data_IF_241208507093
#
_entry.id   IF_241208507093
#
_cell.length_a   1.000
_cell.length_b   1.000
_cell.length_c   1.000
_cell.angle_alpha   90.00
_cell.angle_beta   90.00
_cell.angle_gamma   90.00
#
_symmetry.space_group_name_H-M   'P 1'
#
loop_
_entity.id
_entity.type
_entity.pdbx_description
1 polymer ?
#
# COMPACT_ATOMS: atom_id res chain seq x y z
N UNK A 1 -3.99 -28.78 4.56
CA UNK A 1 -3.80 -28.49 3.22
C UNK A 1 -5.44 -29.07 2.97
N UNK A 2 -5.94 -28.22 1.80
CA UNK A 2 -7.26 -28.34 0.94
C UNK A 2 -7.21 -29.38 0.54
N UNK A 3 -8.95 -29.99 0.82
CA UNK A 3 -9.16 -31.27 0.41
C UNK A 3 -8.84 -31.45 -1.66
N UNK A 4 -9.33 -32.64 -2.61
CA UNK A 4 -9.16 -32.60 -3.74
C UNK A 4 -10.76 -32.07 -3.71
N UNK A 5 -10.77 -30.97 -5.13
CA UNK A 5 -11.76 -29.69 -5.75
C UNK A 5 -12.00 -28.92 -4.75
N UNK A 6 -11.06 -28.61 -3.23
CA UNK A 6 -11.12 -27.22 -2.48
C UNK A 6 -10.81 -25.93 -3.37
N UNK A 7 -11.79 -24.94 -2.94
CA UNK A 7 -11.76 -23.32 -3.17
C UNK A 7 -10.38 -23.15 -2.41
N UNK A 8 -9.52 -21.95 -3.39
CA UNK A 8 -8.40 -21.09 -2.43
C UNK A 8 -8.87 -19.63 -3.06
N UNK A 9 -9.62 -18.80 -2.54
CA UNK A 9 -9.53 -17.44 -2.72
C UNK A 9 -8.38 -16.59 -2.12
N UNK A 10 -7.81 -16.14 -2.48
CA UNK A 10 -6.85 -14.92 -2.47
C UNK A 10 -7.11 -13.80 -2.47
N UNK A 11 -6.66 -12.99 -1.83
CA UNK A 11 -7.24 -11.36 -2.28
C UNK A 11 -5.84 -10.71 -1.87
N UNK A 12 -4.55 -10.10 -2.60
CA UNK A 12 -3.72 -9.07 -2.76
C UNK A 12 -3.44 -8.14 -3.17
N UNK A 13 -2.35 -7.18 -2.15
CA UNK A 13 -2.43 -5.87 -3.02
C UNK A 13 -1.55 -5.91 -4.15
N UNK A 14 -2.05 -5.10 -5.40
CA UNK A 14 -1.80 -4.31 -6.45
C UNK A 14 -0.60 -4.02 -6.47
N UNK A 15 0.44 -4.31 -7.35
CA UNK A 15 1.60 -3.40 -7.30
C UNK A 15 1.81 -1.78 -7.46
N UNK A 16 0.20 -1.23 -7.88
CA UNK A 16 -0.30 0.00 -8.93
C UNK A 16 -1.00 0.39 -7.33
N UNK A 17 -1.19 -0.18 -6.31
CA UNK A 17 -1.41 0.22 -5.28
C UNK A 17 -0.70 1.21 -4.51
N UNK A 18 -1.53 2.44 -4.19
CA UNK A 18 -1.08 3.59 -3.71
C UNK A 18 -0.54 3.22 -2.45
N UNK A 19 -1.35 2.44 -1.28
CA UNK A 19 0.11 2.33 -0.38
C UNK A 19 0.99 1.49 -0.24
N UNK A 20 1.03 0.58 -1.39
CA UNK A 20 2.40 0.14 -1.99
C UNK A 20 3.37 0.61 -2.04
N UNK A 21 3.32 1.74 -2.98
CA UNK A 21 3.81 2.67 -3.50
C UNK A 21 4.47 3.23 -2.52
N UNK A 22 3.51 4.20 -1.57
CA UNK A 22 4.26 5.09 0.09
C UNK A 22 4.61 4.12 0.46
N UNK A 23 4.71 2.79 0.92
CA UNK A 23 5.67 2.26 1.78
C UNK A 23 6.89 2.13 0.82
N UNK A 24 7.32 1.38 -0.52
CA UNK A 24 8.58 1.62 -1.26
C UNK A 24 8.86 3.01 -1.04
N UNK A 25 7.96 4.47 -1.20
CA UNK A 25 8.82 5.33 -0.74
C UNK A 25 9.76 5.89 0.29
N UNK A 26 8.84 5.04 1.14
CA UNK A 26 9.67 4.82 2.50
C UNK A 26 10.95 4.18 2.90
N UNK A 27 11.03 3.13 2.48
CA UNK A 27 11.83 1.92 1.53
C UNK A 27 13.06 2.84 1.27
N UNK A 28 12.92 3.35 0.56
CA UNK A 28 13.96 4.09 -0.38
C UNK A 28 14.38 5.27 0.53
N UNK A 29 13.81 6.52 1.48
CA UNK A 29 14.27 6.84 2.72
C UNK A 29 15.38 6.24 3.47
N UNK A 30 14.73 5.10 4.16
CA UNK A 30 14.99 4.57 5.12
C UNK A 30 16.80 3.95 4.85
N UNK A 31 16.66 3.33 3.29
CA UNK A 31 17.66 2.65 3.00
C UNK A 31 19.15 3.97 2.41
N UNK A 32 18.66 5.12 2.13
CA UNK A 32 19.44 6.16 2.16
C UNK A 32 20.27 6.95 3.31
N UNK A 33 19.08 6.16 4.31
CA UNK A 33 19.13 7.34 5.85
C UNK A 33 20.89 6.34 6.28
N UNK A 34 21.86 6.85 6.57
CA UNK A 34 22.58 6.15 7.10
C UNK A 34 21.81 5.29 8.64
N UNK A 35 22.64 4.37 8.71
CA UNK A 35 22.01 2.82 9.95
C UNK A 35 22.60 2.05 10.04
N UNK A 36 22.32 1.24 11.20
CA UNK A 36 23.31 -0.05 11.38
C UNK A 36 22.23 -1.25 10.38
N UNK A 37 22.24 -2.47 9.83
CA UNK A 37 22.15 -3.27 9.16
C UNK A 37 21.77 -3.16 8.32
N UNK A 38 21.14 -4.00 7.81
CA UNK A 38 20.79 -4.32 5.92
C UNK A 38 19.66 -3.34 5.33
N UNK A 39 19.76 -3.15 3.89
CA UNK A 39 18.78 -2.36 3.17
C UNK A 39 17.43 -3.23 3.51
N UNK A 40 16.07 -2.58 3.47
CA UNK A 40 15.32 -3.44 3.45
C UNK A 40 14.77 -3.83 1.91
N UNK A 41 13.95 -5.02 1.56
CA UNK A 41 13.33 -4.96 0.02
C UNK A 41 12.18 -3.91 0.00
N UNK A 42 11.97 -3.99 -0.88
CA UNK A 42 10.49 -2.89 -1.57
C UNK A 42 9.82 -3.82 -1.13
N UNK A 43 8.57 -3.22 -0.41
CA UNK A 43 7.10 -3.95 -0.02
C UNK A 43 6.42 -4.51 -1.37
N UNK A 44 6.88 -4.00 -2.46
CA UNK A 44 6.30 -4.03 -4.26
C UNK A 44 7.20 -5.68 -4.58
N UNK A 45 7.95 -5.55 -4.02
CA UNK A 45 8.66 -7.05 -4.35
C UNK A 45 8.09 -8.52 -3.75
N UNK A 46 7.82 -8.05 -2.37
CA UNK A 46 7.21 -9.30 -1.15
C UNK A 46 6.16 -9.32 -1.03
N UNK A 47 5.71 -8.21 -1.08
CA UNK A 47 4.09 -8.87 -0.22
C UNK A 47 3.12 -9.13 -1.04
N UNK A 48 3.61 -9.77 -1.85
CA UNK A 48 2.66 -10.97 -2.60
C UNK A 48 2.15 -9.90 -3.80
N UNK A 49 2.92 -9.01 -4.35
CA UNK A 49 1.83 -7.96 -5.34
C UNK A 49 2.07 -8.02 -7.12
N UNK A 50 3.24 -9.21 -7.02
CA UNK A 50 3.88 -9.69 -8.01
C UNK A 50 2.46 -10.97 -8.17
N UNK A 51 1.41 -10.76 -9.34
CA UNK A 51 0.67 -11.65 -9.89
C UNK A 51 1.27 -12.93 -10.49
N UNK A 52 2.20 -12.59 -11.40
CA UNK A 52 2.85 -13.67 -12.04
C UNK A 52 3.34 -14.61 -11.12
N UNK A 53 4.01 -14.22 -10.36
CA UNK A 53 4.94 -14.78 -9.64
C UNK A 53 3.93 -15.65 -8.59
N UNK A 54 2.88 -14.99 -7.77
CA UNK A 54 1.82 -15.53 -7.40
C UNK A 54 1.03 -17.23 -8.03
N UNK A 55 0.83 -16.76 -9.03
CA UNK A 55 0.07 -17.52 -10.03
C UNK A 55 1.04 -18.96 -10.59
N UNK A 56 2.54 -18.75 -10.34
CA UNK A 56 3.55 -19.83 -10.62
C UNK A 56 3.54 -20.20 -9.42
N UNK A 57 3.43 -19.86 -8.27
CA UNK A 57 4.04 -20.40 -7.32
C UNK A 57 2.77 -21.71 -6.53
N UNK A 58 1.00 -21.33 -7.14
CA UNK A 58 -0.07 -21.98 -6.98
C UNK A 58 0.21 -22.84 -7.88
N UNK A 59 0.64 -22.84 -9.08
CA UNK A 59 0.83 -24.17 -9.89
C UNK A 59 1.70 -25.24 -9.46
N UNK A 60 2.73 -24.50 -8.91
CA UNK A 60 4.18 -25.33 -8.94
C UNK A 60 3.46 -26.52 -7.11
N UNK A 61 2.80 -25.52 -6.33
CA UNK A 61 1.61 -25.96 -5.56
C UNK A 61 0.73 -27.25 -5.56
N UNK A 62 0.17 -27.52 -7.19
CA UNK A 62 -0.05 -28.36 -7.57
C UNK A 62 -2.00 -27.42 -7.52
N UNK A 63 -2.22 -26.51 -7.42
CA UNK A 63 -3.43 -26.09 -7.63
C UNK A 63 -3.11 -25.60 -9.25
N UNK A 64 -5.01 -26.31 -9.95
CA UNK A 64 -5.26 -26.07 -11.09
C UNK A 64 -6.74 -24.68 -11.30
N UNK A 65 -7.53 -24.78 -12.40
CA UNK A 65 -8.15 -23.70 -12.62
C UNK A 65 -8.41 -21.88 -12.39
N UNK A 66 -6.52 -21.52 -12.16
CA UNK A 66 -6.67 -20.33 -11.61
C UNK A 66 -7.09 -19.12 -12.39
N UNK A 67 -8.20 -18.69 -11.64
CA UNK A 67 -8.36 -17.14 -12.27
C UNK A 67 -8.17 -16.27 -11.97
N UNK A 68 -7.85 -15.13 -12.42
CA UNK A 68 -7.65 -13.78 -11.66
C UNK A 68 -8.36 -12.47 -12.44
N UNK A 69 -8.57 -12.11 -10.94
CA UNK A 69 -9.46 -10.81 -11.22
C UNK A 69 -8.86 -9.45 -10.93
N UNK A 70 -8.78 -8.75 -11.41
CA UNK A 70 -7.83 -7.33 -10.87
C UNK A 70 -9.24 -6.00 -10.61
N UNK A 71 -9.23 -5.70 -9.48
CA UNK A 71 -10.16 -4.54 -9.42
C UNK A 71 -9.27 -3.16 -9.22
N UNK A 72 -9.81 -2.09 -8.90
CA UNK A 72 -9.64 -1.42 -8.87
C UNK A 72 -10.45 -0.07 -8.37
N UNK A 73 -10.76 0.64 -7.00
CA UNK A 73 -11.33 0.83 -6.29
C UNK A 73 -11.17 2.18 -6.02
N UNK A 74 -11.79 3.43 -5.01
CA UNK A 74 -11.33 4.77 -4.52
C UNK A 74 -12.02 4.34 -3.02
N UNK A 75 -10.66 4.54 -2.26
CA UNK A 75 -10.74 4.40 -0.80
C UNK A 75 -11.25 5.56 -0.39
N UNK A 76 -12.13 6.39 0.16
CA UNK A 76 -12.61 7.31 1.23
C UNK A 76 -12.14 7.52 2.57
N UNK A 77 -11.19 8.17 2.77
CA UNK A 77 -10.33 8.29 3.71
C UNK A 77 -11.06 10.04 4.69
N UNK A 78 -12.02 9.57 5.51
CA UNK A 78 -13.16 10.46 5.84
C UNK A 78 -12.09 11.27 7.13
N UNK A 79 -11.32 10.68 7.40
CA UNK A 79 -10.29 11.56 8.93
C UNK A 79 -8.84 10.81 8.17
N UNK A 80 -8.27 11.30 7.48
CA UNK A 80 -7.39 11.42 6.68
C UNK A 80 -5.67 11.33 7.95
N UNK A 81 -6.03 12.08 8.70
CA UNK A 81 -5.09 12.22 10.38
C UNK A 81 -4.91 10.56 11.08
N UNK A 82 -6.33 10.26 10.83
CA UNK A 82 -6.41 8.59 11.73
C UNK A 82 -6.01 7.33 10.98
N UNK A 83 -6.21 7.81 9.83
CA UNK A 83 -5.71 6.65 8.62
C UNK A 83 -3.56 6.92 8.64
N UNK A 84 -3.23 8.18 8.63
CA UNK A 84 -1.80 7.96 8.72
C UNK A 84 -1.39 7.55 10.28
N UNK A 85 -2.19 7.63 11.02
CA UNK A 85 -1.90 7.19 12.83
C UNK A 85 -2.24 5.49 12.28
N UNK A 86 -3.08 5.10 11.88
CA UNK A 86 -3.40 3.50 11.70
C UNK A 86 -1.74 3.17 10.91
N UNK A 87 -1.39 3.19 9.91
CA UNK A 87 -0.11 3.31 8.91
C UNK A 87 1.02 3.25 10.18
N UNK A 88 1.09 4.61 10.89
CA UNK A 88 2.60 4.66 11.98
C UNK A 88 2.53 3.62 12.52
N UNK A 89 1.15 3.20 12.88
CA UNK A 89 1.19 1.78 14.20
C UNK A 89 1.02 0.43 13.75
N UNK A 90 0.77 -0.03 12.33
CA UNK A 90 1.17 -0.66 11.76
C UNK A 90 2.55 -1.33 11.83
N UNK A 91 2.44 -2.95 12.12
CA UNK A 91 3.89 -3.54 12.39
C UNK A 91 4.81 -3.48 11.57
N UNK A 92 4.31 -3.25 10.18
CA UNK A 92 5.50 -3.27 9.33
C UNK A 92 6.43 -2.17 9.11
N UNK A 93 5.43 -1.11 10.09
CA UNK A 93 6.08 0.86 9.90
C UNK A 93 6.71 0.83 11.34
N UNK A 94 7.10 -0.27 12.40
CA UNK A 94 7.90 -0.18 13.33
C UNK A 94 9.81 -0.42 13.11
N UNK A 95 9.74 -1.00 11.56
CA UNK A 95 11.03 -1.20 11.55
C UNK A 95 11.69 -0.09 10.58
N UNK A 96 10.79 0.97 10.16
CA UNK A 96 11.32 2.03 9.18
C UNK A 96 11.53 2.62 10.59
N UNK A 97 11.17 3.16 12.18
CA UNK A 97 11.70 3.76 12.76
C UNK A 97 13.19 3.52 13.62
N UNK A 98 13.95 2.25 13.11
CA UNK A 98 15.17 1.99 13.02
C UNK A 98 16.21 3.30 12.62
N UNK A 99 15.80 3.96 11.56
CA UNK A 99 16.79 4.61 11.13
C UNK A 99 15.95 5.92 10.99
N UNK A 100 14.30 6.02 10.88
CA UNK A 100 13.43 7.45 10.76
C UNK A 100 13.42 7.77 11.66
N UNK A 101 12.58 9.22 11.86
CA UNK A 101 12.16 9.52 13.17
C UNK A 101 10.84 9.24 12.82
N UNK A 102 9.78 9.49 14.02
CA UNK A 102 8.54 9.56 13.95
C UNK A 102 7.67 10.55 12.98
N UNK A 103 8.25 11.88 13.15
CA UNK A 103 8.15 12.39 12.61
C UNK A 103 8.25 13.00 10.62
N UNK A 104 9.50 12.68 10.44
CA UNK A 104 10.11 11.82 9.02
C UNK A 104 8.87 10.93 8.24
N UNK A 105 8.86 9.92 9.82
CA UNK A 105 7.56 8.99 8.66
C UNK A 105 6.01 9.53 8.44
N UNK A 106 5.82 10.28 9.23
CA UNK A 106 4.25 11.43 9.32
C UNK A 106 4.37 11.98 8.29
N UNK A 107 5.28 13.06 8.41
CA UNK A 107 5.65 13.97 6.82
C UNK A 107 5.70 13.27 5.67
N UNK A 108 6.39 12.32 5.63
CA UNK A 108 6.62 11.45 4.14
C UNK A 108 5.57 10.83 3.78
N UNK A 109 4.83 10.39 4.73
CA UNK A 109 3.18 9.54 4.63
C UNK A 109 1.98 10.39 4.27
N UNK A 110 1.97 11.65 5.14
CA UNK A 110 0.91 12.91 4.57
C UNK A 110 1.06 13.56 3.12
N UNK A 111 2.89 13.74 2.94
CA UNK A 111 3.22 14.09 1.57
C UNK A 111 2.06 13.17 0.45
N UNK A 112 2.36 11.51 0.08
CA UNK A 112 2.23 10.74 -0.17
C UNK A 112 1.12 10.87 -0.17
N UNK A 113 0.10 11.05 0.48
CA UNK A 113 -1.37 10.76 0.61
C UNK A 113 -1.65 12.20 -0.17
N UNK A 114 -1.56 13.38 0.22
CA UNK A 114 -2.04 14.81 -0.59
C UNK A 114 -1.40 14.44 -1.74
N UNK A 115 -0.75 13.98 -2.40
CA UNK A 115 -0.45 13.98 -3.64
C UNK A 115 -1.40 12.84 -4.47
N UNK A 116 -1.64 11.68 -3.62
CA UNK A 116 -2.51 10.54 -4.92
C UNK A 116 -3.74 10.94 -4.34
N UNK A 117 -4.31 11.60 -3.26
CA UNK A 117 -5.33 12.26 -3.40
C UNK A 117 -5.46 13.81 -4.60
N UNK A 118 -4.19 14.64 -4.73
CA UNK A 118 -4.36 15.53 -5.59
C UNK A 118 -4.68 14.91 -7.12
N UNK A 119 -4.30 14.04 -7.26
CA UNK A 119 -3.67 12.92 -8.44
C UNK A 119 -5.21 11.96 -9.05
N UNK A 120 -5.76 11.84 -7.75
CA UNK A 120 -7.62 11.41 -8.38
C UNK A 120 -8.14 11.79 -9.05
N UNK A 121 -8.64 11.26 -10.14
CA UNK A 121 -9.64 12.10 -10.92
C UNK A 121 -11.37 12.05 -10.60
N UNK A 122 -11.15 11.75 -9.54
CA UNK A 122 -12.52 11.61 -8.90
C UNK A 122 -12.60 13.14 -7.54
N UNK A 123 -11.23 13.53 -7.48
CA UNK A 123 -11.48 14.82 -6.29
C UNK A 123 -11.47 16.08 -7.01
N UNK A 124 -12.59 16.27 -7.60
CA UNK A 124 -12.64 17.42 -8.20
C UNK A 124 -12.78 18.47 -6.71
N UNK A 125 -11.46 19.49 -7.03
CA UNK A 125 -11.21 20.59 -5.92
C UNK A 125 -9.91 21.51 -6.31
N UNK A 126 -9.98 22.31 -6.39
CA UNK A 126 -8.67 23.23 -6.57
C UNK A 126 -7.18 22.73 -5.75
N UNK A 127 -5.95 22.82 -6.32
CA UNK A 127 -4.90 22.40 -5.69
C UNK A 127 -4.94 23.09 -4.56
N UNK A 128 -5.06 22.48 -3.20
CA UNK A 128 -5.09 23.27 -2.32
C UNK A 128 -3.75 23.23 -1.55
N UNK A 129 -2.84 25.04 -2.35
CA UNK A 129 -1.57 24.82 -1.53
C UNK A 129 -1.66 25.96 -0.11
N UNK A 130 -2.37 24.51 0.52
CA UNK A 130 -2.44 25.03 1.96
C UNK A 130 -1.08 25.15 2.91
N UNK A 131 -0.77 26.35 2.66
CA UNK A 131 0.78 26.65 3.45
C UNK A 131 0.67 26.72 4.33
N UNK A 132 -0.09 25.87 5.19
CA UNK A 132 -1.00 26.15 6.71
C UNK A 132 -0.14 24.79 7.23
N UNK A 133 -0.25 25.02 8.90
CA UNK A 133 0.63 24.36 9.68
C UNK A 133 0.12 22.93 10.18
N UNK A 134 -1.52 22.78 9.62
CA UNK A 134 -2.34 21.65 9.60
C UNK A 134 -2.58 20.82 8.24
N UNK A 135 -2.35 20.27 7.70
CA UNK A 135 -2.31 19.40 6.15
C UNK A 135 -3.90 19.03 5.64
N UNK A 136 -4.54 18.95 7.42
CA UNK A 136 -5.94 18.84 6.80
C UNK A 136 -6.94 19.44 7.43
N UNK A 137 -6.32 20.88 7.34
CA UNK A 137 -7.17 22.20 7.78
C UNK A 137 -8.12 22.12 7.14
N UNK A 138 -8.43 21.99 5.71
CA UNK A 138 -9.83 22.05 4.98
C UNK A 138 -10.80 20.56 5.24
N UNK A 139 -10.98 19.57 6.04
CA UNK A 139 -11.77 19.50 6.66
C UNK A 139 -12.07 17.92 5.69
N UNK A 140 -11.75 18.12 4.55
CA UNK A 140 -11.89 17.51 3.15
C UNK A 140 -12.14 15.82 3.42
N UNK A 141 -12.23 14.90 3.05
CA UNK A 141 -11.66 13.52 2.40
C UNK A 141 -10.93 13.43 1.67
N UNK A 142 -10.10 12.11 2.19
CA UNK A 142 -8.93 11.72 0.92
C UNK A 142 -9.79 10.79 0.07
N UNK A 143 -9.35 10.46 -1.03
CA UNK A 143 -9.84 9.85 -2.35
C UNK A 143 -8.55 9.18 -2.83
N UNK A 144 -8.17 8.29 -2.00
CA UNK A 144 -7.28 7.12 -2.76
C UNK A 144 -7.63 6.26 -3.61
N UNK A 145 -6.81 5.89 -4.73
CA UNK A 145 -7.00 4.91 -5.99
C UNK A 145 -6.17 3.98 -4.69
N UNK A 146 -7.22 2.70 -4.95
CA UNK A 146 -7.03 1.21 -4.66
C UNK A 146 -6.83 0.10 -5.15
N UNK A 147 -5.86 -0.43 -6.03
CA UNK A 147 -5.74 -1.56 -7.17
C UNK A 147 -5.88 -3.06 -6.36
N UNK A 148 -6.24 -4.35 -6.17
CA UNK A 148 -6.15 -5.31 -5.84
C UNK A 148 -6.24 -6.46 -6.88
N UNK A 149 -5.94 -7.70 -6.65
CA UNK A 149 -6.12 -9.02 -7.34
C UNK A 149 -6.81 -9.76 -6.38
N UNK A 150 -7.70 -10.48 -6.96
CA UNK A 150 -8.31 -12.10 -6.38
C UNK A 150 -7.91 -13.01 -7.43
N UNK A 151 -7.32 -13.96 -6.58
CA UNK A 151 -7.00 -15.64 -7.29
C UNK A 151 -8.13 -16.12 -6.94
N UNK A 152 -8.57 -16.76 -7.69
CA UNK A 152 -9.30 -18.12 -7.59
C UNK A 152 -8.40 -19.56 -7.74
N UNK A 153 -8.44 -20.42 -7.29
CA UNK A 153 -7.78 -22.17 -7.34
C UNK A 153 -7.85 -22.85 -7.04
N UNK A 154 -8.15 -24.04 -7.80
CA UNK A 154 -8.88 -25.14 -7.16
C UNK A 154 -7.51 -26.25 -7.28
N UNK A 155 -7.70 -27.05 -5.71
CA UNK A 155 -6.79 -28.36 -5.52
C UNK A 155 -7.37 -29.51 -6.09
#
# INVERSE_FOLDING_TARGET
MLKDGGLLVVTAWDEKSSQIAWFDAVTDIFNATEGDGEPLQHPSLIAGTDRERALKELKEAGFTDLKTYRTTHTIVFDDPKTMIQANMNNPFASKFLERLTREQLEETLTKLLEKDAQENFYQEGEVSTTDGADPFADGNPRLIPFSAYTILARK
#
